data_IF_929919372157
#
_entry.id   IF_929919372157
#
_cell.length_a   1.000
_cell.length_b   1.000
_cell.length_c   1.000
_cell.angle_alpha   90.00
_cell.angle_beta   90.00
_cell.angle_gamma   90.00
#
_symmetry.space_group_name_H-M   'P 1'
#
loop_
_entity.id
_entity.type
_entity.pdbx_description
1 polymer ?
#
# COMPACT_ATOMS: atom_id res chain seq x y z
N UNK A 1 22.08 -2.79 65.11
CA UNK A 1 23.29 -3.20 64.71
C UNK A 1 23.18 -4.41 63.65
N UNK A 2 22.83 -5.21 64.27
CA UNK A 2 23.49 -7.00 63.52
C UNK A 2 22.59 -7.10 62.44
N UNK A 3 21.07 -6.18 62.71
CA UNK A 3 20.02 -6.44 61.27
C UNK A 3 20.40 -5.50 60.10
N UNK A 4 20.64 -4.57 60.67
CA UNK A 4 21.25 -3.68 59.50
C UNK A 4 22.50 -3.96 59.01
N UNK A 5 23.23 -4.45 59.50
CA UNK A 5 24.69 -5.12 58.41
C UNK A 5 24.57 -6.20 57.65
N UNK A 6 23.20 -7.23 57.88
CA UNK A 6 23.21 -8.32 57.22
C UNK A 6 22.04 -7.84 56.06
N UNK A 7 21.03 -7.16 56.38
CA UNK A 7 20.16 -6.19 54.90
C UNK A 7 21.20 -5.68 53.95
N UNK A 8 22.24 -4.72 54.74
CA UNK A 8 23.13 -4.35 53.68
C UNK A 8 24.10 -5.38 52.97
N UNK A 9 24.20 -5.98 53.61
CA UNK A 9 24.95 -7.45 52.45
C UNK A 9 24.26 -7.92 51.71
N UNK A 10 22.69 -8.71 51.94
CA UNK A 10 22.27 -8.87 51.12
C UNK A 10 21.54 -8.24 50.15
N UNK A 11 21.70 -7.00 50.09
CA UNK A 11 20.92 -5.72 49.06
C UNK A 11 22.61 -5.65 48.38
N UNK A 12 23.75 -5.67 48.70
CA UNK A 12 24.69 -5.67 47.94
C UNK A 12 25.21 -6.73 47.17
N UNK A 13 24.97 -7.72 47.45
CA UNK A 13 24.90 -8.97 46.78
C UNK A 13 23.86 -9.00 45.73
N UNK A 14 22.81 -9.05 45.89
CA UNK A 14 21.64 -8.60 45.26
C UNK A 14 22.39 -7.94 43.90
N UNK A 15 22.40 -6.80 44.42
CA UNK A 15 22.72 -5.47 42.77
C UNK A 15 24.26 -5.78 42.47
N UNK A 16 25.28 -6.98 43.37
CA UNK A 16 26.39 -7.09 42.54
C UNK A 16 25.76 -8.09 41.56
N UNK A 17 25.14 -9.04 41.13
CA UNK A 17 24.68 -10.02 40.75
C UNK A 17 23.82 -9.30 39.89
N UNK A 18 22.92 -8.72 39.97
CA UNK A 18 22.22 -7.67 39.19
C UNK A 18 23.00 -7.09 38.04
N UNK A 19 23.96 -5.87 38.13
CA UNK A 19 25.42 -5.70 37.64
C UNK A 19 25.98 -6.19 36.44
N UNK A 20 26.13 -7.91 36.71
CA UNK A 20 27.24 -8.77 36.36
C UNK A 20 25.91 -9.03 35.31
N UNK A 21 24.85 -9.38 35.53
CA UNK A 21 24.05 -10.06 34.82
C UNK A 21 23.39 -8.67 33.69
N UNK A 22 23.22 -7.63 33.96
CA UNK A 22 22.64 -6.83 33.34
C UNK A 22 23.72 -5.66 32.65
N UNK A 23 24.99 -5.89 32.91
CA UNK A 23 26.24 -4.71 32.01
C UNK A 23 26.38 -5.73 30.57
N UNK A 24 25.73 -6.99 30.17
CA UNK A 24 25.25 -7.56 28.60
C UNK A 24 24.88 -6.69 27.74
N UNK A 25 23.99 -5.78 28.13
CA UNK A 25 22.56 -5.09 27.08
C UNK A 25 23.19 -3.83 26.85
N UNK A 26 24.50 -2.79 27.48
CA UNK A 26 24.74 -1.48 26.58
C UNK A 26 25.72 -1.51 25.17
N UNK A 27 25.62 -2.85 24.34
CA UNK A 27 25.68 -2.47 23.39
C UNK A 27 24.88 -1.68 22.49
N UNK A 28 25.06 0.03 22.29
CA UNK A 28 24.37 0.56 20.97
C UNK A 28 24.16 -0.61 20.22
N UNK A 29 22.93 -0.96 19.91
CA UNK A 29 22.43 -1.66 18.58
C UNK A 29 22.26 -0.68 17.59
N UNK A 30 23.63 -0.14 16.83
CA UNK A 30 23.22 0.38 15.44
C UNK A 30 23.00 -0.78 14.93
N UNK A 31 21.13 -0.56 14.41
CA UNK A 31 20.84 -1.18 13.44
C UNK A 31 21.40 -1.08 12.36
N UNK A 32 21.84 -2.11 11.60
CA UNK A 32 22.40 -2.15 10.63
C UNK A 32 20.90 -1.61 9.63
N UNK A 33 21.49 -0.34 8.77
CA UNK A 33 20.25 0.44 8.29
C UNK A 33 20.06 -0.67 6.92
N UNK A 34 19.08 -1.57 7.08
CA UNK A 34 18.60 -2.17 5.53
C UNK A 34 19.28 -1.37 4.45
N UNK A 35 19.43 -2.06 3.21
CA UNK A 35 20.04 -1.19 2.10
C UNK A 35 18.55 -0.80 1.20
N UNK A 36 18.69 0.51 0.78
CA UNK A 36 17.99 0.73 0.52
C UNK A 36 16.97 0.35 -0.72
N UNK A 37 15.77 -0.18 -1.07
CA UNK A 37 14.96 -0.81 -1.99
C UNK A 37 15.42 0.05 -3.62
N UNK A 38 15.27 -1.11 -4.25
CA UNK A 38 15.70 -0.84 -5.90
C UNK A 38 14.50 -0.06 -6.51
N UNK A 39 15.13 1.11 -6.79
CA UNK A 39 13.89 1.70 -7.53
C UNK A 39 13.01 1.39 -8.40
N UNK A 40 11.97 1.71 -7.98
CA UNK A 40 10.53 1.19 -8.70
C UNK A 40 10.76 1.54 -10.21
N UNK A 41 9.88 0.95 -11.54
CA UNK A 41 10.06 1.02 -12.57
C UNK A 41 8.61 1.13 -12.93
N UNK A 42 8.27 1.89 -13.67
CA UNK A 42 6.86 2.43 -13.52
C UNK A 42 6.38 1.60 -15.09
N UNK A 43 5.75 0.64 -14.80
CA UNK A 43 5.29 -0.62 -15.82
C UNK A 43 3.82 -0.49 -16.15
N UNK A 44 3.69 0.99 -17.07
CA UNK A 44 2.40 1.48 -17.44
C UNK A 44 1.63 -0.16 -18.17
N UNK A 45 0.37 -0.60 -17.97
CA UNK A 45 -0.54 -1.30 -18.42
C UNK A 45 -0.96 -0.35 -19.26
N UNK A 46 -0.95 0.94 -20.25
CA UNK A 46 -1.61 1.78 -20.84
C UNK A 46 -0.55 1.61 -22.13
N UNK A 47 -1.28 1.72 -23.35
CA UNK A 47 -0.68 2.36 -24.69
C UNK A 47 -0.94 3.48 -24.45
N UNK A 48 -0.43 4.27 -25.14
CA UNK A 48 -1.02 5.83 -25.12
C UNK A 48 -1.21 5.55 -26.77
N UNK A 49 -2.61 6.69 -27.20
CA UNK A 49 -2.80 6.70 -28.59
C UNK A 49 -1.84 7.81 -28.90
N UNK A 50 -1.88 7.40 -30.38
CA UNK A 50 -0.61 8.87 -31.06
C UNK A 50 -1.38 9.95 -31.06
N UNK A 51 -0.34 10.87 -31.12
CA UNK A 51 -1.01 12.29 -31.49
C UNK A 51 -1.62 12.65 -32.57
N UNK A 52 -1.57 11.90 -33.41
CA UNK A 52 -2.26 11.99 -34.93
C UNK A 52 -2.77 11.22 -34.95
N UNK A 53 -3.66 10.45 -34.24
CA UNK A 53 -4.56 9.33 -33.99
C UNK A 53 -5.76 10.09 -35.05
N UNK A 54 -6.97 9.52 -36.12
CA UNK A 54 -8.01 10.32 -36.24
C UNK A 54 -8.92 10.22 -35.19
N UNK A 55 -9.76 11.70 -35.18
CA UNK A 55 -10.42 11.61 -34.02
C UNK A 55 -11.75 11.08 -35.17
N UNK A 56 -12.79 9.73 -34.29
CA UNK A 56 -14.10 9.68 -34.33
C UNK A 56 -14.38 11.01 -35.06
N UNK A 57 -15.63 10.73 -35.87
CA UNK A 57 -16.29 11.77 -36.70
C UNK A 57 -17.64 11.35 -36.17
N UNK A 58 -18.49 12.22 -36.01
CA UNK A 58 -19.88 12.13 -35.68
C UNK A 58 -20.84 11.13 -37.08
N UNK A 59 -20.37 11.24 -38.07
CA UNK A 59 -20.66 10.30 -39.30
C UNK A 59 -20.69 9.05 -38.84
N UNK A 60 -19.08 8.66 -38.57
CA UNK A 60 -18.74 7.62 -38.58
C UNK A 60 -19.06 6.56 -37.47
N UNK A 61 -19.23 7.82 -36.45
CA UNK A 61 -20.16 6.91 -35.25
C UNK A 61 -21.43 6.64 -35.58
N UNK A 62 -22.25 7.04 -36.14
CA UNK A 62 -23.44 6.98 -36.44
C UNK A 62 -23.32 5.63 -37.09
N UNK A 63 -22.70 5.38 -38.37
CA UNK A 63 -22.57 4.06 -39.05
C UNK A 63 -22.46 3.42 -38.65
N UNK A 64 -21.24 3.12 -37.82
CA UNK A 64 -20.82 2.43 -36.70
C UNK A 64 -21.71 1.67 -35.95
N UNK A 65 -22.78 2.71 -34.88
CA UNK A 65 -24.02 2.24 -34.05
C UNK A 65 -25.01 1.94 -34.86
N UNK A 66 -24.78 2.25 -35.78
CA UNK A 66 -26.53 2.08 -36.58
C UNK A 66 -27.09 0.59 -36.41
N UNK A 67 -26.29 -0.44 -36.52
CA UNK A 67 -27.00 -1.75 -36.19
C UNK A 67 -27.25 -2.36 -34.98
N UNK A 68 -26.70 -1.53 -33.96
CA UNK A 68 -27.04 -1.84 -32.56
C UNK A 68 -28.19 -1.32 -32.43
N UNK A 69 -28.26 0.00 -32.60
CA UNK A 69 -29.22 0.63 -32.29
C UNK A 69 -30.92 0.26 -33.17
N UNK A 70 -30.80 -0.19 -34.32
CA UNK A 70 -32.36 -0.93 -35.19
C UNK A 70 -32.37 -1.82 -34.54
N UNK A 71 -31.23 -2.39 -33.31
CA UNK A 71 -31.84 -3.87 -32.81
C UNK A 71 -33.38 -3.74 -31.64
N UNK A 72 -34.40 -4.20 -32.14
CA UNK A 72 -35.36 -4.20 -31.13
C UNK A 72 -35.27 -4.35 -29.60
N UNK A 73 -34.64 -5.42 -29.61
CA UNK A 73 -34.03 -6.15 -28.13
C UNK A 73 -33.73 -5.02 -27.55
N UNK A 74 -32.86 -3.82 -27.69
CA UNK A 74 -32.18 -3.47 -26.60
C UNK A 74 -33.25 -2.53 -25.64
N UNK A 75 -34.18 -2.48 -25.93
CA UNK A 75 -35.13 -2.40 -24.63
C UNK A 75 -35.64 -3.15 -23.99
N UNK A 76 -35.24 -4.11 -23.78
CA UNK A 76 -35.27 -5.51 -23.40
C UNK A 76 -34.32 -5.64 -21.96
N UNK A 77 -33.11 -4.86 -22.47
CA UNK A 77 -31.93 -5.41 -22.05
C UNK A 77 -31.52 -3.60 -20.68
N UNK A 78 -32.04 -2.83 -21.24
CA UNK A 78 -32.19 -1.54 -20.52
C UNK A 78 -33.29 -0.66 -19.82
N UNK A 79 -34.60 -1.37 -19.79
CA UNK A 79 -35.53 -0.79 -19.83
C UNK A 79 -35.64 0.37 -20.83
N UNK A 80 -36.93 0.33 -21.49
CA UNK A 80 -37.13 1.41 -22.25
C UNK A 80 -36.55 3.03 -21.84
N UNK A 81 -35.77 4.14 -21.90
CA UNK A 81 -35.47 4.79 -21.87
C UNK A 81 -36.30 5.94 -23.02
N UNK A 82 -37.40 6.24 -22.06
CA UNK A 82 -38.58 7.06 -23.04
C UNK A 82 -38.14 8.62 -22.66
N UNK A 83 -37.73 9.44 -23.83
CA UNK A 83 -37.74 11.07 -23.67
C UNK A 83 -38.26 11.80 -22.66
N UNK A 84 -38.19 12.13 -21.86
CA UNK A 84 -38.94 13.16 -20.71
C UNK A 84 -39.67 14.09 -21.56
N UNK A 85 -40.38 14.44 -22.29
CA UNK A 85 -40.99 15.85 -22.92
C UNK A 85 -41.25 16.95 -21.55
#
# INVERSE_FOLDING_TARGET
MVIGAAVLLLVGAVVAVAAVLGTGNSTSDAKAVQPAPAAATAAPGIVPVADSATKPTPDGLAATLAPLVADPNLGALTGRITDAL
#
